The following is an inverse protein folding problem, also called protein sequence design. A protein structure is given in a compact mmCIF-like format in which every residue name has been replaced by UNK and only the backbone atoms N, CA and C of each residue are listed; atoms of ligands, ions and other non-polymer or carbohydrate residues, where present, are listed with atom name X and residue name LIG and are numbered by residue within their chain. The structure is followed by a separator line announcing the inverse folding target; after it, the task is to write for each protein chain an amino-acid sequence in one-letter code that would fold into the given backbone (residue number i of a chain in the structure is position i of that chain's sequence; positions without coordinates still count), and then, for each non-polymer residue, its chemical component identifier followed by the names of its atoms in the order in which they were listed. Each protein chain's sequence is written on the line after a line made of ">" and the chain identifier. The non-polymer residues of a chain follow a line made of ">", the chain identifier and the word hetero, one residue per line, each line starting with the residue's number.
data_IF_010543438480
#
_entry.id   IF_010543438480
#
_cell.length_a   1.000
_cell.length_b   1.000
_cell.length_c   1.000
_cell.angle_alpha   90.00
_cell.angle_beta   90.00
_cell.angle_gamma   90.00
#
_symmetry.space_group_name_H-M   'P 1'
#
loop_
_entity.id
_entity.type
_entity.pdbx_description
1 polymer ?
#
# COMPACT_ATOMS: atom_id res chain seq x y z
N UNK A 1 43.16 34.04 -18.80
CA UNK A 1 44.27 34.11 -17.41
C UNK A 1 42.97 34.69 -16.29
N UNK A 2 42.78 33.81 -15.40
CA UNK A 2 43.03 32.81 -14.42
C UNK A 2 41.83 31.86 -13.81
N UNK A 3 41.50 30.67 -13.07
CA UNK A 3 43.03 29.51 -13.19
C UNK A 3 41.88 29.06 -12.52
N UNK A 4 41.48 27.31 -12.79
CA UNK A 4 40.60 26.48 -12.77
C UNK A 4 42.38 25.97 -11.25
N UNK A 5 41.15 25.35 -10.89
CA UNK A 5 41.50 23.43 -10.65
C UNK A 5 40.95 22.46 -10.62
N UNK A 6 40.86 21.60 -11.41
CA UNK A 6 40.55 20.06 -11.33
C UNK A 6 41.44 19.35 -10.44
N UNK A 7 40.53 18.12 -9.69
CA UNK A 7 41.29 17.56 -8.80
C UNK A 7 40.16 16.02 -9.17
N UNK A 8 40.42 15.57 -9.94
CA UNK A 8 39.76 14.44 -10.28
C UNK A 8 41.39 13.22 -9.17
N UNK A 9 41.02 11.76 -8.65
CA UNK A 9 42.15 11.30 -8.21
C UNK A 9 42.31 10.74 -6.92
N UNK A 10 41.45 9.85 -6.20
CA UNK A 10 42.55 8.98 -5.33
C UNK A 10 41.67 7.24 -5.45
N UNK A 11 41.98 6.44 -5.68
CA UNK A 11 41.73 5.33 -5.35
C UNK A 11 41.53 4.47 -3.92
N UNK A 12 40.53 3.42 -4.29
CA UNK A 12 41.09 2.58 -2.63
C UNK A 12 40.96 2.34 -1.62
N UNK A 13 39.96 1.61 -1.04
CA UNK A 13 40.12 0.54 -0.27
C UNK A 13 39.41 -0.09 0.95
N UNK A 14 39.21 -0.97 1.08
CA UNK A 14 38.30 -2.34 1.91
C UNK A 14 38.22 -2.34 3.08
N UNK A 15 37.24 -2.26 4.15
CA UNK A 15 37.43 -3.20 5.22
C UNK A 15 37.77 -2.32 6.56
N UNK A 16 36.96 -2.24 7.29
CA UNK A 16 36.66 -3.26 8.45
C UNK A 16 35.51 -2.59 9.82
N UNK A 17 34.95 -3.68 9.74
CA UNK A 17 33.71 -3.78 11.13
C UNK A 17 33.63 -2.80 12.45
N UNK A 18 32.66 -3.04 12.99
CA UNK A 18 32.26 -2.61 14.59
C UNK A 18 32.82 -1.02 14.88
N UNK A 19 32.25 -0.71 15.58
CA UNK A 19 30.99 -0.72 17.08
C UNK A 19 30.81 0.73 17.21
N UNK A 20 29.33 0.96 18.04
CA UNK A 20 28.62 1.63 18.79
C UNK A 20 28.51 2.87 18.66
N UNK A 21 27.11 3.87 18.66
CA UNK A 21 27.01 4.82 19.61
C UNK A 21 25.47 4.67 19.20
N UNK A 22 24.83 4.72 20.46
CA UNK A 22 23.24 4.99 20.53
C UNK A 22 22.85 6.55 20.13
N UNK A 23 21.58 7.04 20.06
CA UNK A 23 21.29 8.14 20.26
C UNK A 23 19.75 8.29 20.05
N UNK A 24 18.81 8.19 21.53
CA UNK A 24 17.54 7.62 21.18
C UNK A 24 16.77 9.35 20.62
N UNK A 25 15.66 8.98 20.14
CA UNK A 25 14.71 9.66 19.95
C UNK A 25 13.28 9.37 20.91
N UNK A 26 12.72 9.75 22.26
CA UNK A 26 11.44 9.24 22.69
C UNK A 26 10.37 9.73 21.74
N UNK A 27 9.32 8.66 21.82
CA UNK A 27 8.13 9.18 21.60
C UNK A 27 7.12 8.87 22.86
N UNK A 28 7.09 9.79 23.73
CA UNK A 28 5.80 9.94 24.24
C UNK A 28 4.61 8.75 24.20
N UNK A 29 4.50 7.71 24.79
CA UNK A 29 3.71 7.56 25.29
C UNK A 29 2.24 7.65 26.07
N UNK A 30 1.27 8.46 25.37
CA UNK A 30 0.36 8.98 26.86
C UNK A 30 -0.63 7.76 27.53
N UNK A 31 -0.90 7.39 28.49
CA UNK A 31 -1.60 6.61 29.28
C UNK A 31 -2.60 7.13 29.27
N UNK A 32 -3.69 6.66 29.14
CA UNK A 32 -4.47 7.11 29.92
C UNK A 32 -5.08 6.46 31.44
N UNK A 33 -5.13 7.39 32.29
CA UNK A 33 -5.69 6.96 33.95
C UNK A 33 -6.82 7.01 33.58
N UNK A 34 -7.16 6.12 34.12
CA UNK A 34 -9.00 6.53 34.42
C UNK A 34 -8.68 5.82 35.94
N UNK A 35 -8.54 6.68 37.07
CA UNK A 35 -9.45 6.33 38.57
C UNK A 35 -10.49 5.84 38.59
N UNK A 36 -10.71 5.13 38.98
CA UNK A 36 -12.07 4.22 39.33
C UNK A 36 -11.84 3.65 40.67
N UNK A 37 -11.59 4.43 41.62
CA UNK A 37 -11.94 3.77 43.15
C UNK A 37 -13.38 2.70 43.35
N UNK A 38 -12.77 1.50 43.30
CA UNK A 38 -14.17 0.84 43.62
C UNK A 38 -13.89 0.12 45.31
N UNK A 39 -14.02 0.18 46.34
CA UNK A 39 -13.53 -0.83 47.38
C UNK A 39 -14.49 -1.82 47.22
N UNK A 40 -14.01 -2.80 47.41
CA UNK A 40 -14.46 -4.75 47.46
C UNK A 40 -13.39 -5.40 47.85
N UNK A 41 -14.25 -6.37 48.42
CA UNK A 41 -13.29 -7.46 49.74
C UNK A 41 -11.99 -8.04 49.35
N UNK A 42 -11.20 -8.46 50.13
CA UNK A 42 -9.39 -8.94 49.76
C UNK A 42 -9.86 -10.78 49.54
N UNK A 43 -9.77 -10.65 48.04
CA UNK A 43 -9.49 -12.74 47.76
C UNK A 43 -8.18 -11.87 46.87
N UNK A 44 -6.92 -12.42 47.25
CA UNK A 44 -6.09 -12.41 46.65
C UNK A 44 -5.73 -13.31 45.30
N UNK A 45 -5.83 -12.53 44.68
CA UNK A 45 -5.60 -13.69 43.09
C UNK A 45 -4.44 -13.25 42.77
N UNK A 46 -3.65 -14.56 42.54
CA UNK A 46 -2.01 -14.82 42.41
C UNK A 46 -1.89 -15.04 40.80
N UNK A 47 -1.76 -14.27 39.89
CA UNK A 47 -1.49 -14.81 38.40
C UNK A 47 -0.14 -15.11 38.24
N UNK A 48 0.24 -15.81 37.83
CA UNK A 48 1.87 -16.24 37.52
C UNK A 48 1.32 -16.79 35.94
N UNK A 49 2.13 -15.84 35.22
CA UNK A 49 2.55 -16.00 33.68
C UNK A 49 4.37 -16.72 33.46
N UNK A 50 4.05 -17.60 33.18
CA UNK A 50 5.36 -18.46 32.69
C UNK A 50 6.08 -17.97 31.14
N UNK A 51 7.43 -17.35 31.50
CA UNK A 51 7.43 -17.10 30.19
C UNK A 51 8.43 -18.26 29.81
N UNK A 52 7.76 -18.85 28.63
CA UNK A 52 8.19 -19.25 27.62
C UNK A 52 9.35 -19.01 26.48
N UNK A 53 10.16 -19.16 26.49
CA UNK A 53 10.90 -18.88 25.11
C UNK A 53 10.71 -18.50 24.26
N UNK A 54 10.97 -17.63 23.04
CA UNK A 54 10.00 -17.62 21.82
C UNK A 54 10.05 -18.71 20.69
N UNK A 55 8.94 -19.07 20.18
CA UNK A 55 8.85 -18.55 18.93
C UNK A 55 7.40 -17.64 18.48
N UNK A 56 7.36 -17.11 17.34
CA UNK A 56 5.90 -16.23 17.32
C UNK A 56 4.71 -17.18 16.79
N UNK A 57 4.12 -17.56 17.23
CA UNK A 57 2.62 -18.04 17.08
C UNK A 57 2.00 -17.91 18.23
N UNK A 58 0.87 -16.87 17.85
CA UNK A 58 -0.08 -17.00 18.51
C UNK A 58 -1.34 -17.70 19.55
N UNK A 59 -0.66 -18.24 20.58
CA UNK A 59 -1.59 -19.37 21.29
C UNK A 59 -0.81 -18.77 22.80
N UNK A 60 -0.89 -18.16 23.29
CA UNK A 60 -0.63 -17.82 24.45
C UNK A 60 -1.65 -18.99 25.49
N UNK A 61 -1.46 -19.62 26.37
CA UNK A 61 -2.32 -20.70 27.00
C UNK A 61 -1.84 -19.92 28.15
N UNK A 62 -3.11 -19.42 29.24
CA UNK A 62 -3.27 -19.17 30.38
C UNK A 62 -3.75 -19.94 31.45
N UNK A 63 -3.19 -20.84 32.42
CA UNK A 63 -3.10 -21.38 33.42
C UNK A 63 -4.16 -21.19 34.19
N UNK A 64 -5.15 -20.67 34.88
CA UNK A 64 -5.60 -20.23 36.18
C UNK A 64 -6.01 -21.14 37.40
N UNK A 65 -4.77 -21.43 38.17
CA UNK A 65 -5.14 -21.85 39.88
C UNK A 65 -5.84 -21.13 40.84
N UNK A 66 -7.11 -21.67 40.71
CA UNK A 66 -7.54 -20.93 42.26
C UNK A 66 -6.95 -21.82 43.36
N UNK A 67 -6.33 -21.08 44.22
CA UNK A 67 -6.17 -22.00 45.75
C UNK A 67 -7.25 -21.60 46.79
N UNK A 68 -8.28 -22.28 46.97
CA UNK A 68 -9.49 -21.98 48.16
C UNK A 68 -8.62 -22.50 49.37
N UNK A 69 -8.59 -21.81 50.43
CA UNK A 69 -8.48 -22.56 51.31
C UNK A 69 -9.82 -23.20 52.23
N UNK A 70 -9.86 -24.40 52.28
CA UNK A 70 -10.81 -25.16 52.69
C UNK A 70 -10.84 -24.86 54.47
N UNK A 71 -11.79 -24.06 55.08
CA UNK A 71 -11.83 -24.57 56.38
C UNK A 71 -13.59 -24.93 56.30
N UNK A 72 -13.60 -26.11 56.60
CA UNK A 72 -14.51 -26.98 57.40
C UNK A 72 -15.04 -28.18 56.03
N UNK A 73 -14.73 -29.15 56.70
CA UNK A 73 -15.07 -30.67 56.00
C UNK A 73 -16.32 -30.74 56.29
N UNK A 74 -17.57 -31.67 55.54
CA UNK A 74 -18.33 -32.13 54.32
C UNK A 74 -19.41 -32.32 54.98
N UNK A 75 -20.52 -31.96 54.17
CA UNK A 75 -21.85 -32.97 54.25
C UNK A 75 -21.60 -33.50 52.72
N UNK A 76 -21.59 -34.93 52.66
CA UNK A 76 -21.18 -35.40 51.33
C UNK A 76 -22.39 -35.42 50.53
N UNK A 77 -21.96 -35.25 49.28
CA UNK A 77 -23.01 -35.00 47.74
C UNK A 77 -22.08 -35.16 46.76
N UNK A 78 -22.38 -36.41 45.96
CA UNK A 78 -21.56 -36.81 45.00
C UNK A 78 -21.82 -35.44 43.88
N UNK A 79 -20.13 -34.87 43.98
CA UNK A 79 -20.56 -33.85 42.97
C UNK A 79 -20.17 -34.29 41.56
N UNK A 80 -21.17 -34.08 41.13
CA UNK A 80 -21.19 -34.11 39.59
C UNK A 80 -20.67 -32.91 38.29
N UNK A 81 -20.73 -33.32 36.79
CA UNK A 81 -20.73 -32.59 36.54
C UNK A 81 -21.36 -31.51 35.99
N UNK A 82 -22.69 -31.07 36.75
CA UNK A 82 -23.46 -30.58 36.50
C UNK A 82 -23.62 -29.23 37.47
N UNK A 83 -23.11 -29.79 38.84
CA UNK A 83 -22.24 -29.03 39.80
C UNK A 83 -21.72 -27.77 39.91
N UNK A 84 -20.39 -27.99 39.10
CA UNK A 84 -19.23 -27.18 38.32
C UNK A 84 -20.06 -26.24 37.13
N UNK A 85 -21.26 -26.34 36.66
CA UNK A 85 -21.71 -25.22 35.87
C UNK A 85 -21.98 -23.89 36.88
N UNK A 86 -23.15 -23.97 38.34
CA UNK A 86 -23.67 -23.43 38.70
C UNK A 86 -22.37 -22.51 39.89
N UNK A 87 -21.24 -23.89 39.76
CA UNK A 87 -19.89 -23.24 40.68
C UNK A 87 -19.78 -21.90 39.86
N UNK A 88 -19.49 -21.79 38.49
CA UNK A 88 -18.57 -21.27 37.90
C UNK A 88 -19.77 -20.22 37.69
N UNK A 89 -21.01 -20.23 37.52
CA UNK A 89 -21.90 -19.15 37.76
C UNK A 89 -22.01 -18.20 38.74
N UNK A 90 -21.62 -18.58 39.74
CA UNK A 90 -21.36 -17.88 41.58
C UNK A 90 -20.39 -17.33 41.72
N UNK A 91 -19.66 -18.09 40.80
CA UNK A 91 -18.14 -17.19 41.05
C UNK A 91 -17.46 -16.22 40.09
N UNK A 92 -18.36 -16.44 39.32
CA UNK A 92 -18.14 -15.09 37.96
C UNK A 92 -19.21 -13.89 37.54
N UNK A 93 -18.95 -12.70 38.10
CA UNK A 93 -19.66 -12.30 38.01
C UNK A 93 -19.74 -11.79 36.41
N UNK A 94 -20.82 -11.52 35.83
CA UNK A 94 -20.46 -11.49 34.15
C UNK A 94 -20.27 -10.37 33.35
N UNK A 95 -18.88 -10.02 33.63
CA UNK A 95 -17.86 -9.32 32.79
C UNK A 95 -18.37 -9.02 31.52
N UNK A 96 -19.30 -7.41 31.74
CA UNK A 96 -19.79 -7.12 30.54
C UNK A 96 -18.61 -6.70 29.26
N UNK A 97 -18.34 -7.15 28.49
CA UNK A 97 -17.72 -6.67 27.12
C UNK A 97 -18.23 -6.03 26.53
N UNK A 98 -17.95 -4.58 26.69
CA UNK A 98 -17.94 -3.57 25.94
C UNK A 98 -17.35 -3.55 25.07
N UNK A 99 -18.23 -4.46 23.59
CA UNK A 99 -17.58 -4.32 22.04
C UNK A 99 -17.55 -3.20 21.72
N UNK A 100 -16.09 -2.72 21.61
CA UNK A 100 -15.58 -1.42 20.93
C UNK A 100 -15.85 -2.03 19.40
N UNK A 101 -16.74 -1.29 18.36
CA UNK A 101 -17.09 -1.29 17.49
C UNK A 101 -15.57 -0.56 17.37
N UNK A 102 -14.51 -0.79 16.77
CA UNK A 102 -13.17 -0.51 16.13
C UNK A 102 -13.77 0.24 14.83
N UNK A 103 -14.22 1.94 14.52
CA UNK A 103 -13.94 2.27 13.28
C UNK A 103 -13.31 1.84 12.23
N UNK A 104 -13.97 1.08 11.74
CA UNK A 104 -12.96 0.29 10.55
C UNK A 104 -13.12 1.48 9.45
N UNK A 105 -11.45 1.65 9.47
CA UNK A 105 -11.12 1.77 8.75
C UNK A 105 -10.92 0.54 7.62
N UNK A 106 -11.76 0.73 6.38
CA UNK A 106 -11.37 -0.69 5.54
C UNK A 106 -10.23 -0.73 4.93
N UNK A 107 -9.92 -2.29 5.35
CA UNK A 107 -8.64 -2.63 4.77
C UNK A 107 -8.70 -1.74 3.43
N UNK A 108 -7.43 -1.74 2.59
CA UNK A 108 -7.20 -0.82 1.25
C UNK A 108 -7.54 -1.50 0.01
N UNK A 109 -8.27 -1.35 -0.91
CA UNK A 109 -8.62 -1.84 -2.32
C UNK A 109 -6.94 -2.09 -2.89
N UNK A 110 -5.67 -1.22 -2.72
CA UNK A 110 -4.92 -1.48 -3.16
C UNK A 110 -3.92 -0.96 -2.26
N UNK A 111 -2.78 -2.23 -2.41
CA UNK A 111 -1.67 -1.54 -1.41
C UNK A 111 -0.32 -1.26 -2.19
N UNK A 112 0.44 0.06 -1.66
CA UNK A 112 1.60 0.19 -2.71
C UNK A 112 2.84 -0.41 -2.14
N UNK A 113 3.62 -0.84 -3.47
CA UNK A 113 4.51 -1.58 -2.66
C UNK A 113 5.98 -0.60 -3.46
N UNK A 114 6.28 -0.10 -4.46
CA UNK A 114 7.35 0.69 -4.83
C UNK A 114 6.97 1.36 -5.96
N UNK A 115 7.74 2.19 -6.68
CA UNK A 115 7.45 2.67 -7.77
C UNK A 115 8.88 2.31 -8.49
N UNK A 116 9.12 2.94 -10.15
CA UNK A 116 10.46 3.05 -10.53
C UNK A 116 10.19 3.48 -11.68
N UNK A 117 11.32 4.41 -12.08
CA UNK A 117 11.41 4.94 -13.45
C UNK A 117 11.00 4.11 -14.99
N UNK A 118 10.43 5.13 -16.11
CA UNK A 118 10.61 4.47 -17.22
C UNK A 118 10.45 5.51 -18.20
N UNK A 119 11.49 4.92 -19.15
CA UNK A 119 11.19 5.63 -20.68
C UNK A 119 9.77 4.86 -21.30
N UNK A 120 9.14 5.83 -22.19
CA UNK A 120 7.88 5.17 -23.15
C UNK A 120 7.94 6.28 -23.91
N UNK A 121 7.50 5.03 -25.10
CA UNK A 121 7.43 5.55 -26.36
C UNK A 121 6.05 4.83 -27.02
N UNK A 122 5.33 5.42 -27.41
CA UNK A 122 4.35 4.58 -28.54
C UNK A 122 4.98 4.03 -29.43
N UNK A 123 4.22 2.71 -30.28
CA UNK A 123 4.98 1.49 -30.80
C UNK A 123 5.74 2.62 -32.47
N UNK A 124 5.03 3.75 -32.73
CA UNK A 124 5.55 4.68 -33.69
C UNK A 124 6.39 6.03 -33.35
N UNK A 125 7.01 5.72 -32.10
CA UNK A 125 8.11 6.15 -32.05
C UNK A 125 8.21 7.38 -30.83
N UNK A 126 6.76 8.14 -30.94
CA UNK A 126 6.11 9.18 -30.11
C UNK A 126 6.51 8.77 -28.60
N UNK A 127 7.51 10.19 -28.25
CA UNK A 127 7.29 9.83 -26.88
C UNK A 127 6.34 11.22 -25.52
N UNK A 128 6.27 11.02 -25.07
CA UNK A 128 5.40 11.80 -23.99
C UNK A 128 6.20 12.92 -23.72
N UNK A 129 5.71 14.40 -24.27
CA UNK A 129 5.89 15.95 -23.57
C UNK A 129 4.79 16.86 -22.92
N UNK A 130 5.43 17.29 -21.75
CA UNK A 130 4.47 17.99 -20.71
C UNK A 130 4.33 19.52 -21.91
N UNK A 131 3.45 19.70 -22.37
CA UNK A 131 3.41 21.18 -23.50
C UNK A 131 2.71 21.86 -21.82
N UNK A 132 1.80 21.66 -21.46
CA UNK A 132 1.41 22.68 -20.48
C UNK A 132 1.61 22.06 -19.40
N UNK A 133 1.15 23.15 -17.99
CA UNK A 133 1.07 22.26 -16.49
C UNK A 133 0.24 21.13 -16.11
N UNK A 134 -0.67 20.50 -17.13
CA UNK A 134 -1.78 19.41 -16.98
C UNK A 134 -1.84 19.26 -18.08
N UNK A 135 -1.39 19.23 -19.39
CA UNK A 135 -1.52 18.19 -20.70
C UNK A 135 -0.11 17.76 -21.17
N UNK A 136 -0.24 16.61 -21.09
CA UNK A 136 0.36 15.83 -21.91
C UNK A 136 -0.01 15.46 -23.44
N UNK A 137 1.01 15.57 -24.40
CA UNK A 137 1.04 15.62 -26.04
C UNK A 137 2.19 14.60 -26.58
N UNK A 138 2.11 13.67 -27.22
CA UNK A 138 2.89 12.68 -27.50
C UNK A 138 2.94 12.90 -29.18
N UNK A 139 4.63 13.22 -29.68
CA UNK A 139 5.43 13.36 -30.57
C UNK A 139 6.96 12.78 -30.85
N UNK A 140 7.36 12.93 -32.07
CA UNK A 140 8.71 12.47 -32.29
C UNK A 140 9.39 13.89 -31.74
N UNK A 141 10.34 13.05 -30.69
CA UNK A 141 11.47 14.35 -30.72
C UNK A 141 12.85 14.26 -31.51
N UNK A 142 13.44 14.95 -31.43
CA UNK A 142 14.70 15.30 -32.52
C UNK A 142 16.03 16.00 -31.67
N UNK A 143 16.80 16.08 -32.13
CA UNK A 143 17.97 16.39 -31.66
C UNK A 143 17.88 17.20 -29.97
N UNK A 144 18.59 18.04 -29.91
CA UNK A 144 18.84 18.61 -28.31
C UNK A 144 17.21 18.63 -27.55
N UNK A 145 16.91 18.73 -28.04
CA UNK A 145 15.36 18.56 -27.35
C UNK A 145 14.89 17.34 -26.98
N UNK A 146 15.60 16.45 -27.04
CA UNK A 146 15.07 15.18 -26.34
C UNK A 146 15.43 15.37 -24.83
N UNK A 147 15.72 16.26 -24.17
CA UNK A 147 15.68 16.60 -22.68
C UNK A 147 13.97 17.11 -22.04
N UNK A 148 13.27 17.06 -23.24
CA UNK A 148 12.02 17.40 -22.74
C UNK A 148 11.37 16.22 -22.65
N UNK A 149 11.50 14.98 -22.99
CA UNK A 149 10.93 13.58 -23.02
C UNK A 149 10.55 13.47 -21.45
N UNK A 150 9.15 13.26 -21.34
CA UNK A 150 9.00 12.76 -19.63
C UNK A 150 9.28 11.36 -19.67
N UNK A 151 9.27 11.10 -18.34
CA UNK A 151 9.88 10.02 -17.85
C UNK A 151 8.62 9.45 -17.38
N UNK A 152 7.61 8.09 -16.96
CA UNK A 152 7.05 8.11 -16.38
C UNK A 152 7.21 7.17 -14.86
N UNK A 153 7.20 7.79 -13.55
CA UNK A 153 7.50 7.08 -12.33
C UNK A 153 5.80 6.05 -12.29
N UNK A 154 6.14 4.83 -12.34
CA UNK A 154 5.15 3.79 -12.27
C UNK A 154 5.34 3.28 -10.61
N UNK A 155 4.01 3.71 -9.80
CA UNK A 155 3.81 2.92 -8.82
C UNK A 155 3.39 1.78 -8.92
N UNK A 156 3.79 0.57 -8.36
CA UNK A 156 2.78 -0.66 -8.36
C UNK A 156 2.19 -1.02 -6.95
N UNK A 157 1.05 -1.70 -7.30
CA UNK A 157 0.23 -2.19 -6.43
C UNK A 157 0.23 -3.69 -6.46
N UNK A 158 -0.36 -3.99 -5.16
CA UNK A 158 -0.98 -5.42 -4.64
C UNK A 158 -2.39 -4.94 -4.66
N UNK A 159 -3.26 -5.65 -5.34
CA UNK A 159 -4.73 -5.53 -4.77
C UNK A 159 -5.49 -6.23 -3.89
N UNK A 160 -6.03 -5.97 -3.23
CA UNK A 160 -6.44 -6.59 -1.66
C UNK A 160 -7.06 -7.94 -1.84
N UNK A 161 -7.70 -8.58 -3.13
CA UNK A 161 -7.80 -9.85 -3.35
C UNK A 161 -7.42 -10.78 -4.89
N UNK A 162 -7.15 -11.23 -4.43
CA UNK A 162 -6.75 -12.17 -5.53
C UNK A 162 -8.05 -12.36 -6.85
N UNK A 163 -8.50 -11.58 -6.65
CA UNK A 163 -10.04 -11.27 -7.46
C UNK A 163 -9.53 -11.49 -9.27
N UNK A 164 -8.85 -12.64 -9.90
CA UNK A 164 -8.22 -12.48 -11.08
C UNK A 164 -7.55 -14.21 -10.41
N UNK A 165 -8.12 -14.95 -11.56
CA UNK A 165 -7.65 -16.65 -11.42
C UNK A 165 -6.01 -16.14 -11.04
N UNK A 166 -5.15 -17.15 -11.17
CA UNK A 166 -4.07 -17.08 -11.75
C UNK A 166 -3.53 -16.93 -12.78
N UNK A 167 -3.22 -16.34 -13.45
CA UNK A 167 -3.17 -16.25 -15.02
C UNK A 167 -3.87 -14.86 -15.42
N UNK A 168 -3.71 -13.42 -14.72
CA UNK A 168 -4.50 -12.39 -15.48
C UNK A 168 -3.54 -11.67 -15.97
N UNK A 169 -2.57 -11.85 -15.34
CA UNK A 169 -1.41 -10.84 -15.89
C UNK A 169 -1.03 -9.61 -15.92
N UNK A 170 -2.44 -9.32 -15.38
CA UNK A 170 -3.12 -7.25 -15.06
C UNK A 170 -2.24 -6.89 -13.94
N UNK A 171 -1.48 -5.87 -13.77
CA UNK A 171 -0.53 -5.44 -12.49
C UNK A 171 -0.78 -3.88 -12.03
N UNK A 172 -1.54 -3.79 -11.23
CA UNK A 172 -2.36 -2.38 -11.08
C UNK A 172 -0.91 -1.13 -10.65
N UNK A 173 -1.32 -0.31 -11.60
CA UNK A 173 -0.29 0.90 -11.22
C UNK A 173 -0.60 2.27 -11.25
N UNK A 174 0.18 2.93 -10.82
CA UNK A 174 -0.80 4.73 -10.75
C UNK A 174 0.65 5.47 -11.77
N UNK A 175 0.24 5.81 -12.36
CA UNK A 175 1.37 6.79 -13.57
C UNK A 175 1.31 7.95 -13.36
N UNK A 176 2.77 8.46 -12.73
CA UNK A 176 3.39 9.36 -12.11
C UNK A 176 4.26 10.32 -12.89
N UNK A 177 4.46 11.58 -13.25
CA UNK A 177 5.38 12.23 -14.21
C UNK A 177 6.46 12.40 -13.63
N UNK A 178 7.45 11.91 -13.90
CA UNK A 178 8.94 12.26 -13.21
C UNK A 178 9.41 13.71 -13.03
N UNK A 179 9.76 13.63 -11.97
CA UNK A 179 10.04 15.43 -11.54
C UNK A 179 8.99 16.37 -11.80
N UNK A 180 8.10 15.65 -11.47
CA UNK A 180 6.44 16.60 -11.26
C UNK A 180 5.73 15.95 -10.20
N UNK A 181 5.07 16.62 -9.22
CA UNK A 181 4.24 16.18 -8.32
C UNK A 181 2.53 15.85 -8.99
N UNK A 182 2.61 14.80 -10.13
CA UNK A 182 1.31 15.04 -11.19
C UNK A 182 1.09 13.63 -11.18
N UNK A 183 -0.11 12.70 -11.32
CA UNK A 183 -0.05 12.10 -11.65
C UNK A 183 -1.29 11.94 -12.74
N UNK A 184 -1.48 10.97 -13.62
CA UNK A 184 -2.16 10.43 -14.58
C UNK A 184 -3.74 10.12 -13.71
N UNK A 185 -4.96 10.22 -14.06
CA UNK A 185 -6.28 9.95 -13.99
C UNK A 185 -7.44 9.85 -14.72
N UNK A 186 -8.57 8.92 -14.95
CA UNK A 186 -9.46 8.96 -15.69
C UNK A 186 -10.60 9.69 -14.54
N UNK A 187 -11.11 10.36 -15.06
CA UNK A 187 -12.69 11.04 -14.46
C UNK A 187 -13.87 10.91 -16.12
N UNK A 188 -14.56 10.95 -15.57
CA UNK A 188 -15.68 11.47 -16.48
C UNK A 188 -15.91 13.07 -16.42
N UNK A 189 -15.75 13.35 -17.64
CA UNK A 189 -16.15 14.91 -18.34
C UNK A 189 -17.67 14.95 -19.47
N UNK A 190 -18.32 15.24 -18.60
CA UNK A 190 -19.89 15.49 -19.45
C UNK A 190 -19.99 13.85 -19.22
N UNK A 191 -19.87 13.57 -20.79
CA UNK A 191 -20.93 12.21 -20.85
C UNK A 191 -19.34 10.90 -21.33
N UNK A 192 -18.48 11.08 -21.20
CA UNK A 192 -17.33 10.50 -21.68
C UNK A 192 -16.17 10.74 -20.88
N UNK A 193 -15.86 9.77 -21.05
CA UNK A 193 -14.02 9.10 -19.77
C UNK A 193 -13.25 10.37 -19.75
N UNK A 194 -12.56 11.04 -19.67
CA UNK A 194 -11.32 11.68 -20.53
C UNK A 194 -9.97 11.51 -18.92
N UNK A 195 -9.11 11.06 -19.79
CA UNK A 195 -7.68 11.56 -19.34
C UNK A 195 -7.29 13.04 -19.08
N UNK A 196 -6.97 13.09 -17.61
CA UNK A 196 -6.09 13.91 -16.64
C UNK A 196 -5.04 14.07 -15.97
N UNK A 197 -4.35 15.04 -15.69
CA UNK A 197 -3.17 15.43 -14.49
C UNK A 197 -3.73 16.07 -13.78
N UNK A 198 -3.55 15.39 -12.17
CA UNK A 198 -3.83 15.82 -10.53
C UNK A 198 -2.46 16.05 -10.48
N UNK A 199 -2.47 17.08 -9.56
CA UNK A 199 -1.54 17.40 -8.54
C UNK A 199 -2.00 16.41 -7.09
N UNK A 200 -0.81 15.10 -6.86
CA UNK A 200 -1.38 14.33 -5.90
C UNK A 200 0.12 13.69 -5.75
N UNK A 201 0.17 13.13 -4.31
CA UNK A 201 0.77 12.02 -4.17
C UNK A 201 0.18 10.87 -3.53
N UNK A 202 -0.40 10.20 -4.48
CA UNK A 202 -0.69 9.03 -4.82
C UNK A 202 0.13 7.58 -3.87
N UNK A 203 1.51 7.85 -3.93
CA UNK A 203 1.75 6.72 -3.49
C UNK A 203 1.99 6.02 -1.99
N UNK A 204 0.88 5.61 -1.64
CA UNK A 204 0.37 5.69 -0.42
C UNK A 204 -0.99 4.28 -0.47
N UNK A 205 -1.49 4.08 0.21
CA UNK A 205 -2.66 2.59 -0.06
C UNK A 205 -3.77 3.42 -0.52
N UNK A 206 -4.56 2.72 -1.52
CA UNK A 206 -5.62 3.38 -1.84
C UNK A 206 -6.62 2.84 -1.30
N UNK A 207 -7.52 3.16 -0.60
CA UNK A 207 -8.69 2.99 0.43
C UNK A 207 -10.46 3.10 0.00
N UNK A 208 -9.78 4.12 -0.79
CA UNK A 208 -11.64 4.21 -1.83
C UNK A 208 -11.52 4.01 -3.15
N UNK A 209 -12.90 4.21 -3.44
CA UNK A 209 -13.25 4.04 -4.85
C UNK A 209 -12.86 5.70 -5.60
N UNK A 210 -12.64 6.35 -5.20
CA UNK A 210 -12.65 7.74 -5.78
C UNK A 210 -11.00 7.63 -5.95
N UNK A 211 -10.48 7.25 -5.29
CA UNK A 211 -9.23 6.98 -5.62
C UNK A 211 -8.28 6.03 -6.68
N UNK A 212 -9.17 4.90 -6.84
CA UNK A 212 -9.58 4.28 -8.09
C UNK A 212 -9.07 4.67 -9.07
N UNK A 213 -9.61 5.89 -9.64
CA UNK A 213 -9.30 7.08 -10.69
C UNK A 213 -7.68 6.86 -11.10
N UNK A 214 -7.15 7.00 -10.03
CA UNK A 214 -5.73 6.75 -10.51
C UNK A 214 -4.95 5.26 -10.83
N UNK A 215 -5.37 4.59 -10.74
CA UNK A 215 -5.18 3.40 -11.12
C UNK A 215 -5.38 2.55 -12.62
N UNK A 216 -4.34 1.95 -13.43
CA UNK A 216 -4.56 1.39 -14.80
C UNK A 216 -4.01 -0.04 -14.28
N UNK A 217 -4.49 -0.55 -14.88
CA UNK A 217 -3.71 -1.88 -15.05
C UNK A 217 -2.90 -2.21 -16.65
N UNK A 218 -1.37 -2.24 -15.83
CA UNK A 218 -0.48 -2.58 -16.95
C UNK A 218 -0.80 -3.81 -17.73
N UNK A 219 -0.87 -4.05 -18.70
CA UNK A 219 -0.76 -5.46 -19.04
C UNK A 219 0.54 -5.66 -20.11
N UNK A 220 1.35 -6.39 -19.80
CA UNK A 220 2.45 -6.38 -20.55
C UNK A 220 2.26 -7.61 -21.69
N UNK A 221 2.57 -7.80 -22.77
CA UNK A 221 2.51 -8.65 -24.43
C UNK A 221 4.47 -8.95 -24.47
N UNK A 222 4.67 -10.06 -23.62
CA UNK A 222 5.84 -10.45 -23.77
C UNK A 222 6.41 -10.94 -25.55
N UNK A 223 5.42 -11.10 -26.08
CA UNK A 223 5.78 -11.91 -27.38
C UNK A 223 5.91 -10.21 -28.08
N UNK A 224 5.56 -9.35 -27.94
CA UNK A 224 5.74 -8.20 -29.37
C UNK A 224 6.44 -7.06 -28.32
N UNK A 225 6.62 -7.06 -26.80
CA UNK A 225 7.66 -6.53 -26.19
C UNK A 225 6.77 -5.26 -25.95
N UNK A 226 5.65 -5.35 -25.96
CA UNK A 226 4.51 -3.88 -25.95
C UNK A 226 3.74 -3.69 -24.45
N UNK A 227 3.34 -2.70 -24.37
CA UNK A 227 2.47 -2.76 -22.82
C UNK A 227 1.44 -1.81 -23.61
N UNK A 228 -0.04 -2.39 -22.41
CA UNK A 228 -0.86 -1.24 -22.66
C UNK A 228 -1.41 -0.94 -21.61
N UNK A 229 -1.98 0.29 -21.46
CA UNK A 229 -2.45 0.27 -19.96
C UNK A 229 -4.14 0.95 -19.71
N UNK A 230 -4.92 0.20 -19.22
CA UNK A 230 -6.13 0.24 -18.94
C UNK A 230 -6.77 0.81 -17.96
N UNK A 231 -7.88 1.70 -17.87
CA UNK A 231 -8.15 1.78 -16.43
C UNK A 231 -8.59 1.25 -15.63
N UNK A 232 -8.35 1.38 -14.44
CA UNK A 232 -9.65 0.56 -13.30
C UNK A 232 -10.77 1.51 -13.22
N UNK A 233 -10.98 2.38 -13.04
CA UNK A 233 -12.38 3.28 -13.31
C UNK A 233 -13.18 2.97 -14.03
N UNK A 234 -12.65 2.93 -15.50
CA UNK A 234 -13.20 2.60 -16.73
C UNK A 234 -12.86 1.40 -17.74
N UNK A 235 -13.39 0.57 -17.15
CA UNK A 235 -12.71 -0.91 -17.95
C UNK A 235 -12.94 -1.10 -19.41
N UNK A 236 -12.33 -1.49 -20.11
CA UNK A 236 -12.22 -1.30 -21.60
C UNK A 236 -11.80 -0.06 -22.12
N UNK A 237 -11.49 0.99 -21.67
CA UNK A 237 -10.57 1.96 -21.86
C UNK A 237 -9.22 2.20 -21.32
N UNK A 238 -8.35 2.43 -22.53
CA UNK A 238 -7.12 2.30 -22.77
C UNK A 238 -5.93 3.77 -22.76
N UNK A 239 -4.89 3.85 -22.21
CA UNK A 239 -4.55 4.90 -22.53
C UNK A 239 -4.29 4.84 -24.02
N UNK A 240 -4.05 6.33 -25.08
CA UNK A 240 -4.15 6.52 -26.49
C UNK A 240 -3.36 7.54 -26.76
N UNK A 241 -2.24 7.19 -27.79
CA UNK A 241 -2.43 8.23 -28.78
C UNK A 241 -2.58 8.76 -29.64
N UNK A 242 -2.68 9.92 -30.38
CA UNK A 242 -2.97 9.87 -32.14
C UNK A 242 -1.67 9.63 -33.05
N UNK A 243 -2.86 9.05 -34.19
CA UNK A 243 -1.83 9.02 -35.19
C UNK A 243 -0.91 10.25 -35.80
N UNK A 244 -1.56 11.13 -35.21
CA UNK A 244 -1.43 12.77 -35.59
C UNK A 244 0.11 13.23 -34.44
N UNK A 245 1.16 13.54 -34.75
CA UNK A 245 2.08 13.95 -33.58
C UNK A 245 1.65 15.33 -33.00
N UNK A 246 1.67 15.72 -32.11
CA UNK A 246 1.58 16.85 -31.24
C UNK A 246 0.27 16.98 -30.45
N UNK A 247 -0.96 15.60 -30.85
CA UNK A 247 -2.07 15.77 -30.55
C UNK A 247 -1.67 14.97 -28.49
N UNK A 248 -3.28 15.91 -27.57
CA UNK A 248 -2.78 14.89 -26.53
C UNK A 248 -3.45 13.50 -25.75
N UNK A 249 -2.70 13.67 -25.17
CA UNK A 249 -2.54 11.90 -24.40
C UNK A 249 -4.31 11.79 -24.14
N UNK A 250 -4.60 10.35 -24.68
CA UNK A 250 -5.98 10.45 -23.91
C UNK A 250 -6.33 9.09 -23.61
N UNK A 251 -7.54 8.79 -23.35
CA UNK A 251 -8.45 7.66 -23.37
C UNK A 251 -8.83 7.13 -24.28
N UNK A 252 -9.20 5.68 -24.86
CA UNK A 252 -9.95 5.25 -25.77
C UNK A 252 -10.55 3.87 -25.60
N UNK A 253 -11.96 3.27 -25.62
CA UNK A 253 -12.47 2.20 -26.01
C UNK A 253 -12.32 1.07 -27.17
N UNK A 254 -12.06 2.04 -28.40
CA UNK A 254 -11.45 1.47 -29.65
C UNK A 254 -10.08 1.48 -30.03
N UNK A 255 -9.20 0.22 -29.43
CA UNK A 255 -8.02 0.17 -29.81
C UNK A 255 -7.69 0.15 -30.75
N UNK A 256 -6.63 0.41 -31.71
CA UNK A 256 -6.46 0.01 -33.00
C UNK A 256 -7.28 0.76 -34.46
N UNK A 257 -8.10 1.37 -34.17
CA UNK A 257 -8.61 2.01 -35.32
C UNK A 257 -8.21 3.66 -35.98
N UNK A 258 -8.15 4.18 -35.02
CA UNK A 258 -7.85 5.59 -35.73
C UNK A 258 -6.47 6.08 -33.99
N UNK A 259 -6.27 5.87 -33.57
CA UNK A 259 -5.89 5.64 -32.41
C UNK A 259 -4.65 4.57 -31.52
N UNK A 260 -3.42 4.87 -31.26
CA UNK A 260 -1.93 3.68 -30.85
C UNK A 260 -2.61 3.74 -29.17
N UNK A 261 -2.45 2.47 -29.22
CA UNK A 261 -2.66 1.93 -27.18
C UNK A 261 -1.68 0.83 -27.14
N UNK A 262 -0.06 0.70 -27.90
CA UNK A 262 0.77 0.04 -27.63
C UNK A 262 2.33 1.01 -27.46
N UNK A 263 2.94 0.66 -26.38
CA UNK A 263 4.03 1.04 -26.03
C UNK A 263 4.86 0.19 -25.83
N UNK A 264 6.10 0.78 -25.95
CA UNK A 264 7.26 0.26 -25.08
C UNK A 264 8.35 0.97 -23.88
N UNK A 265 7.95 -0.19 -23.20
CA UNK A 265 9.09 0.66 -21.81
C UNK A 265 10.42 0.32 -21.66
N UNK A 266 11.36 1.03 -21.25
CA UNK A 266 12.73 0.87 -20.81
C UNK A 266 12.98 1.44 -19.50
N UNK A 267 13.06 0.56 -18.76
CA UNK A 267 14.15 1.24 -17.51
C UNK A 267 15.31 0.88 -17.25
N UNK A 268 15.76 1.82 -16.51
CA UNK A 268 17.35 2.07 -15.98
C UNK A 268 17.28 1.55 -14.55
#
# INVERSE_FOLDING_TARGET
>A
FAFVPNLDMLESSSMNEETFYDLDCLCLQKKPCLDLEVTSPRVGIQVAVTKGHAAKTFYQAATLVSVTKLMKQPVHKDFADSDLGDFLDDLFEPVSFQKIEDSYAGAPVYRYTRSQSFDILDIDQKCFVLESPTQLVALHLQGPSAKRKVKLNIALYRPRSAQGGPGTGQVPVALGIKGYQLYMSCVMSGTEPMLQLEEVDIRRDIDSVELTRFIFYRLDSPAEGTTRFESAAFPGWFICTSLQPRQPVGITNQPDQVNITNYKLSGR
#
